data_IF_076877848353
#
_entry.id   IF_076877848353
#
_cell.length_a   1.000
_cell.length_b   1.000
_cell.length_c   1.000
_cell.angle_alpha   90.00
_cell.angle_beta   90.00
_cell.angle_gamma   90.00
#
_symmetry.space_group_name_H-M   'P 1'
#
loop_
_entity.id
_entity.type
_entity.pdbx_description
1 polymer ?
#
# COMPACT_ATOMS: atom_id res chain seq x y z
N UNK A 1 -16.88 5.42 3.64
CA UNK A 1 -15.83 6.81 3.51
C UNK A 1 -14.87 6.62 2.71
N UNK A 2 -13.98 7.45 2.46
CA UNK A 2 -12.58 6.95 1.66
C UNK A 2 -11.46 7.86 2.53
N UNK A 3 -10.56 7.94 3.40
CA UNK A 3 -9.53 8.51 3.71
C UNK A 3 -8.16 8.00 3.05
N UNK A 4 -7.30 9.18 2.93
CA UNK A 4 -5.98 9.06 2.72
C UNK A 4 -5.04 10.88 3.17
N UNK A 5 -3.63 10.54 3.20
CA UNK A 5 -3.19 11.90 3.49
C UNK A 5 -2.32 11.72 2.32
N UNK A 6 -1.38 13.43 2.20
CA UNK A 6 -0.72 13.54 1.29
C UNK A 6 0.29 14.43 1.85
N UNK A 7 1.69 14.63 1.72
CA UNK A 7 2.71 15.41 2.27
C UNK A 7 2.84 16.90 1.74
N UNK A 8 2.64 18.02 2.61
CA UNK A 8 2.50 19.55 2.71
C UNK A 8 3.78 19.83 2.04
N UNK A 9 3.83 20.92 0.47
CA UNK A 9 4.48 21.35 0.39
C UNK A 9 5.19 20.55 -1.11
N UNK A 10 4.43 19.73 -1.40
CA UNK A 10 5.14 18.61 -2.26
C UNK A 10 4.92 18.43 -3.31
N UNK A 11 5.00 17.91 -4.66
CA UNK A 11 4.08 17.47 -5.72
C UNK A 11 2.93 16.32 -5.49
N UNK A 12 2.87 15.54 -4.17
CA UNK A 12 1.99 14.76 -3.92
C UNK A 12 0.48 15.56 -3.74
N UNK A 13 0.52 17.11 -3.85
CA UNK A 13 -0.85 17.92 -3.54
C UNK A 13 -1.86 17.74 -4.31
N UNK A 14 -0.59 17.82 -6.11
CA UNK A 14 -1.17 17.56 -7.19
C UNK A 14 -2.24 16.35 -7.56
N UNK A 15 -1.48 15.24 -6.88
CA UNK A 15 -2.04 13.69 -7.16
C UNK A 15 -3.04 13.80 -6.44
N UNK A 16 -3.21 14.12 -4.83
CA UNK A 16 -4.30 14.28 -4.10
C UNK A 16 -5.52 15.37 -4.52
N UNK A 17 -4.98 16.10 -5.41
CA UNK A 17 -6.32 16.76 -5.65
C UNK A 17 -6.79 16.26 -7.07
N UNK A 18 -6.09 15.22 -7.50
CA UNK A 18 -6.63 14.22 -8.77
C UNK A 18 -7.35 13.48 -8.33
N UNK A 19 -7.16 12.51 -6.93
CA UNK A 19 -7.61 11.74 -6.15
C UNK A 19 -9.03 12.76 -5.32
N UNK A 20 -9.27 13.84 -4.97
CA UNK A 20 -10.50 14.67 -4.60
C UNK A 20 -11.66 14.79 -5.45
N UNK A 21 -10.70 15.25 -6.96
CA UNK A 21 -11.74 15.59 -7.83
C UNK A 21 -12.43 14.47 -8.32
N UNK A 22 -12.09 13.06 -8.20
CA UNK A 22 -12.48 12.06 -8.39
C UNK A 22 -13.57 11.23 -7.97
N UNK A 23 -13.41 11.48 -6.45
CA UNK A 23 -14.26 11.37 -5.26
C UNK A 23 -15.39 12.25 -5.35
N UNK A 24 -15.15 13.26 -5.62
CA UNK A 24 -16.62 14.58 -6.03
C UNK A 24 -17.20 14.00 -6.93
N UNK A 25 -16.39 13.96 -8.00
CA UNK A 25 -17.18 13.37 -9.15
C UNK A 25 -18.32 11.62 -9.22
N UNK A 26 -17.79 11.16 -8.01
CA UNK A 26 -18.32 9.84 -7.69
C UNK A 26 -19.46 10.05 -6.52
N UNK A 27 -19.51 11.75 -6.12
CA UNK A 27 -20.03 11.29 -4.97
C UNK A 27 -19.65 10.97 -3.39
N UNK A 28 -18.35 10.37 -3.16
CA UNK A 28 -18.37 9.58 -2.54
C UNK A 28 -17.42 10.45 -1.06
N UNK A 29 -17.99 10.15 0.04
CA UNK A 29 -17.70 11.02 1.14
C UNK A 29 -16.06 10.57 1.56
N UNK A 30 -15.60 11.36 1.91
CA UNK A 30 -14.15 11.55 1.99
C UNK A 30 -13.51 12.21 2.99
N UNK A 31 -12.17 12.18 3.34
CA UNK A 31 -11.42 12.69 4.55
C UNK A 31 -9.92 12.42 4.31
N UNK A 32 -9.33 13.81 3.28
CA UNK A 32 -8.19 13.95 2.62
C UNK A 32 -6.80 14.46 3.75
N UNK A 33 -6.51 14.25 4.56
CA UNK A 33 -5.20 15.30 5.07
C UNK A 33 -4.15 15.31 4.18
N UNK A 34 -3.72 16.96 4.32
CA UNK A 34 -2.42 17.47 4.18
C UNK A 34 -1.46 17.19 5.77
N UNK A 35 -0.56 16.21 5.32
CA UNK A 35 0.47 15.70 6.62
C UNK A 35 1.74 16.72 6.21
N UNK A 36 2.63 17.51 7.44
CA UNK A 36 3.87 18.25 7.19
C UNK A 36 4.58 16.47 7.14
N UNK A 37 5.50 16.92 6.43
CA UNK A 37 6.77 15.56 6.34
C UNK A 37 7.99 15.92 7.57
N UNK A 38 7.59 14.83 8.41
CA UNK A 38 8.48 14.64 9.51
C UNK A 38 9.89 14.45 9.52
N UNK A 39 10.47 15.05 8.46
CA UNK A 39 11.77 15.45 8.40
C UNK A 39 12.63 14.10 8.71
N UNK A 40 12.07 12.37 9.11
CA UNK A 40 13.06 11.32 9.36
C UNK A 40 12.22 10.77 8.58
N UNK A 41 13.07 10.17 7.51
CA UNK A 41 12.25 8.95 7.07
C UNK A 41 11.62 7.71 7.54
N UNK A 42 12.21 7.19 8.44
CA UNK A 42 11.28 6.30 9.51
C UNK A 42 10.05 6.67 9.92
N UNK A 43 9.87 8.37 10.41
CA UNK A 43 8.97 9.05 10.94
C UNK A 43 7.87 9.05 9.52
N UNK A 44 8.30 9.00 8.23
CA UNK A 44 7.44 9.24 7.11
C UNK A 44 7.16 7.56 6.47
N UNK A 45 8.10 6.59 6.75
CA UNK A 45 7.33 5.33 6.37
C UNK A 45 5.97 4.91 7.77
N UNK A 46 6.26 5.41 8.90
CA UNK A 46 5.52 4.64 9.92
C UNK A 46 3.64 5.75 9.40
N UNK A 47 4.30 6.73 8.41
CA UNK A 47 2.79 7.65 8.60
C UNK A 47 1.58 7.30 7.87
N UNK A 48 1.59 6.12 7.28
CA UNK A 48 0.42 5.58 6.82
C UNK A 48 -0.24 4.41 7.60
N UNK A 49 0.50 4.09 8.34
CA UNK A 49 0.08 2.35 9.40
C UNK A 49 -0.31 3.60 10.79
N UNK A 50 -0.04 4.46 11.02
CA UNK A 50 0.15 5.39 12.50
C UNK A 50 -1.72 6.15 11.81
N UNK A 51 -1.84 6.42 10.81
CA UNK A 51 -2.78 7.46 10.51
C UNK A 51 -4.29 6.94 10.12
N UNK A 52 -3.66 5.43 9.33
CA UNK A 52 -4.73 4.48 9.03
C UNK A 52 -5.44 4.23 10.74
N UNK A 53 -4.10 3.78 11.76
CA UNK A 53 -4.67 3.25 13.27
C UNK A 53 -5.46 4.48 14.00
N UNK A 54 -4.89 5.49 14.18
CA UNK A 54 -5.54 6.76 14.67
C UNK A 54 -6.78 7.15 13.91
N UNK A 55 -7.21 7.48 12.95
CA UNK A 55 -8.45 7.00 11.95
C UNK A 55 -9.73 6.35 12.54
N UNK A 56 -9.00 5.16 12.57
CA UNK A 56 -9.75 4.02 12.86
C UNK A 56 -9.90 4.18 14.34
N UNK A 57 -9.33 4.98 15.24
CA UNK A 57 -10.03 4.97 16.36
C UNK A 57 -10.54 5.94 16.81
N UNK A 58 -10.83 6.97 16.12
CA UNK A 58 -11.78 8.37 16.78
C UNK A 58 -12.95 7.94 15.14
N UNK A 59 -12.91 7.23 14.05
CA UNK A 59 -14.03 6.84 13.24
C UNK A 59 -14.74 5.40 13.56
N UNK A 60 -15.06 5.14 14.19
CA UNK A 60 -16.04 3.95 14.90
C UNK A 60 -16.77 3.59 13.28
N UNK A 61 -16.57 3.62 12.54
CA UNK A 61 -17.03 3.05 11.09
C UNK A 61 -16.34 2.19 10.10
N UNK A 62 -16.61 1.00 8.99
CA UNK A 62 -15.41 0.86 8.23
C UNK A 62 -15.61 1.90 6.80
N UNK A 63 -14.15 1.60 6.58
CA UNK A 63 -13.74 3.02 6.04
C UNK A 63 -12.87 2.22 4.57
N UNK A 64 -12.52 3.24 3.72
CA UNK A 64 -11.58 2.80 2.68
C UNK A 64 -10.08 3.80 2.28
N UNK A 65 -8.88 2.87 2.89
CA UNK A 65 -7.63 3.80 2.33
C UNK A 65 -7.68 3.60 1.15
N UNK A 66 -7.15 4.79 -0.04
CA UNK A 66 -6.70 4.85 -0.95
C UNK A 66 -5.18 6.01 -0.99
N UNK A 67 -4.20 5.28 -1.75
CA UNK A 67 -2.82 6.04 -1.91
C UNK A 67 -3.29 7.72 -2.28
N UNK A 68 -2.74 8.64 -1.81
CA UNK A 68 -3.19 9.99 -2.59
C UNK A 68 -2.84 9.87 -4.21
N UNK A 69 -1.70 8.87 -4.87
CA UNK A 69 -1.93 9.16 -6.25
C UNK A 69 -3.23 8.22 -6.92
N UNK A 70 -3.55 7.68 -6.21
CA UNK A 70 -5.24 6.92 -6.78
C UNK A 70 -5.89 7.69 -7.44
N UNK A 71 -6.64 7.26 -8.47
CA UNK A 71 -8.10 7.74 -9.24
C UNK A 71 -9.08 6.65 -8.75
N UNK A 72 -10.14 7.25 -8.34
CA UNK A 72 -11.38 6.76 -8.27
C UNK A 72 -12.15 6.28 -9.38
N UNK A 73 -12.35 5.51 -10.11
CA UNK A 73 -12.85 5.29 -11.74
C UNK A 73 -14.08 5.03 -11.51
N UNK A 74 -14.59 3.96 -10.90
CA UNK A 74 -15.90 3.45 -10.39
C UNK A 74 -16.23 3.52 -9.14
N UNK A 75 -17.38 3.20 -8.35
CA UNK A 75 -17.63 2.95 -6.77
C UNK A 75 -16.99 1.78 -6.51
N UNK A 76 -16.42 2.05 -5.63
CA UNK A 76 -15.86 0.74 -4.57
C UNK A 76 -17.13 0.09 -4.28
N UNK A 77 -17.10 -1.23 -3.67
CA UNK A 77 -18.14 -2.07 -3.66
C UNK A 77 -18.75 -1.57 -1.67
N UNK A 78 -19.79 -1.81 -1.68
CA UNK A 78 -20.47 -1.28 -0.24
C UNK A 78 -19.90 -2.46 1.26
N UNK A 79 -18.65 -2.57 1.36
CA UNK A 79 -18.51 -3.47 2.53
C UNK A 79 -19.24 -3.69 3.90
N UNK A 80 -19.88 -2.19 4.46
CA UNK A 80 -20.35 -1.69 5.44
C UNK A 80 -20.83 -2.72 6.60
N UNK A 81 -21.57 -3.76 5.58
CA UNK A 81 -22.27 -4.92 6.58
C UNK A 81 -21.37 -6.23 6.18
N UNK A 82 -20.17 -6.33 5.62
CA UNK A 82 -19.83 -7.96 5.18
C UNK A 82 -18.65 -7.79 6.48
N UNK A 83 -18.91 -8.84 6.90
CA UNK A 83 -17.71 -9.10 8.33
C UNK A 83 -17.11 -9.52 7.69
N UNK A 84 -15.87 -8.37 7.17
CA UNK A 84 -14.59 -8.75 6.94
C UNK A 84 -13.65 -7.85 7.49
N UNK A 85 -12.25 -8.40 7.79
CA UNK A 85 -11.42 -8.00 8.68
C UNK A 85 -10.78 -6.39 7.62
N UNK A 86 -10.26 -7.51 6.33
CA UNK A 86 -9.81 -6.63 5.53
C UNK A 86 -10.37 -6.68 3.98
N UNK A 87 -10.20 -5.80 3.10
CA UNK A 87 -10.40 -6.34 1.51
C UNK A 87 -9.33 -5.86 0.71
N UNK A 88 -8.82 -6.25 0.16
CA UNK A 88 -7.41 -5.71 -1.17
C UNK A 88 -7.64 -6.61 -2.42
N UNK A 89 -6.88 -5.87 -3.53
CA UNK A 89 -6.79 -7.06 -4.38
C UNK A 89 -4.59 -7.60 -4.09
N UNK A 90 -4.65 -8.74 -4.33
CA UNK A 90 -2.79 -9.37 -3.96
C UNK A 90 -2.75 -10.17 -5.30
N UNK A 91 -1.41 -10.10 -5.31
CA UNK A 91 -0.75 -11.30 -6.10
C UNK A 91 -0.60 -12.19 -5.93
N UNK A 92 -0.21 -13.65 -6.15
CA UNK A 92 0.33 -14.63 -5.84
C UNK A 92 -0.03 -14.87 -4.33
N UNK A 93 -1.16 -14.47 -3.73
CA UNK A 93 -1.71 -15.35 -2.41
C UNK A 93 -0.83 -14.55 -1.43
N UNK A 94 -0.05 -13.82 -1.71
CA UNK A 94 0.52 -12.31 -0.89
C UNK A 94 1.26 -11.60 -0.93
N UNK A 95 1.30 -11.25 -2.33
CA UNK A 95 1.82 -9.79 -2.55
C UNK A 95 0.32 -8.61 -2.87
N UNK A 96 -0.11 -7.94 -1.22
CA UNK A 96 -1.11 -7.45 -1.34
C UNK A 96 -1.10 -6.17 -1.84
N UNK A 97 -2.18 -5.59 -2.63
CA UNK A 97 -1.88 -4.32 -3.28
C UNK A 97 -2.01 -2.91 -1.98
N UNK A 98 -1.42 -2.53 -1.17
CA UNK A 98 -1.70 -1.44 0.02
C UNK A 98 -2.13 -0.37 -0.77
N UNK A 99 -1.69 -0.12 -1.75
CA UNK A 99 -2.61 1.30 -2.42
C UNK A 99 -4.45 1.74 -2.51
N UNK A 100 -5.17 0.48 -1.94
CA UNK A 100 -6.84 0.36 -1.96
C UNK A 100 -6.75 -1.06 -1.19
N UNK A 101 -7.43 -0.73 0.35
CA UNK A 101 -7.96 -1.10 1.32
C UNK A 101 -9.13 -0.95 2.21
N UNK A 102 -9.94 -1.81 2.15
CA UNK A 102 -10.63 -1.89 3.09
C UNK A 102 -10.53 -2.46 4.56
N UNK A 103 -11.15 -1.43 5.31
CA UNK A 103 -10.58 -1.36 6.86
C UNK A 103 -12.22 -2.20 7.45
N UNK A 104 -12.34 -3.11 8.49
CA UNK A 104 -13.34 -3.55 9.08
C UNK A 104 -13.65 -2.81 10.54
N UNK A 105 -15.15 -3.16 10.78
CA UNK A 105 -15.05 -2.75 12.40
C UNK A 105 -14.82 -3.92 13.08
N UNK A 106 -13.45 -4.81 13.45
CA UNK A 106 -13.46 -5.89 13.71
C UNK A 106 -12.17 -5.71 14.96
N UNK A 107 -12.09 -6.45 16.10
CA UNK A 107 -10.79 -6.56 17.20
C UNK A 107 -9.63 -6.92 16.05
N UNK A 108 -9.82 -8.11 15.26
CA UNK A 108 -8.91 -8.32 14.14
C UNK A 108 -7.86 -7.28 13.82
N UNK A 109 -9.00 -6.61 12.49
CA UNK A 109 -8.62 -5.37 11.75
C UNK A 109 -7.69 -4.26 13.33
N UNK A 110 -8.48 -4.14 14.54
CA UNK A 110 -7.32 -3.25 15.29
C UNK A 110 -6.34 -3.79 15.89
N UNK A 111 -5.97 -5.27 15.79
CA UNK A 111 -4.97 -6.03 16.16
C UNK A 111 -3.67 -6.05 14.89
N UNK A 112 -4.14 -5.52 13.67
CA UNK A 112 -3.67 -6.06 12.77
C UNK A 112 -3.12 -4.30 12.50
N UNK A 113 -3.66 -3.33 12.86
CA UNK A 113 -3.19 -2.02 13.02
C UNK A 113 -2.00 -1.62 13.69
N UNK A 114 -2.15 -2.27 15.05
CA UNK A 114 -1.32 -2.30 16.23
C UNK A 114 0.08 -3.16 15.77
N UNK A 115 0.23 -4.27 15.29
CA UNK A 115 1.08 -4.66 14.45
C UNK A 115 1.72 -3.81 13.46
N UNK A 116 0.78 -3.72 12.43
CA UNK A 116 1.44 -2.62 11.29
C UNK A 116 2.13 -1.41 11.58
N UNK A 117 1.50 -0.89 12.66
CA UNK A 117 2.22 0.55 12.87
C UNK A 117 4.12 0.02 13.81
N UNK A 118 3.80 -0.92 15.14
CA UNK A 118 5.19 -1.75 15.29
C UNK A 118 6.19 -2.28 14.10
N UNK A 119 5.61 -2.64 13.45
CA UNK A 119 6.55 -3.04 12.01
C UNK A 119 7.15 -1.97 11.69
N UNK A 120 6.29 -0.86 11.23
CA UNK A 120 6.64 0.42 10.31
C UNK A 120 7.37 1.28 10.86
N UNK A 121 7.33 1.07 12.62
CA UNK A 121 8.64 2.14 13.23
C UNK A 121 9.62 1.32 13.36
N UNK A 122 9.78 -0.20 13.46
CA UNK A 122 10.95 -1.00 13.85
C UNK A 122 11.56 -1.49 12.58
N UNK A 123 11.08 -1.62 11.58
CA UNK A 123 11.56 -1.76 9.84
C UNK A 123 11.52 -0.73 9.06
N UNK A 124 11.27 0.47 9.58
CA UNK A 124 11.67 1.53 8.12
C UNK A 124 11.79 1.44 6.90
N UNK A 125 13.08 0.53 6.83
CA UNK A 125 13.54 0.08 5.74
C UNK A 125 12.40 -0.80 4.69
N UNK A 126 11.82 -1.79 5.57
CA UNK A 126 10.73 -2.19 4.97
C UNK A 126 9.81 -1.77 3.87
N UNK A 127 8.87 -2.13 2.80
CA UNK A 127 7.86 -1.44 2.42
C UNK A 127 6.45 -1.19 2.91
N UNK A 128 5.72 -0.67 3.10
CA UNK A 128 4.71 -0.54 4.07
C UNK A 128 3.34 -1.72 3.77
N UNK A 129 3.32 -1.80 2.36
CA UNK A 129 2.87 -2.95 1.60
C UNK A 129 2.87 -4.40 2.52
N UNK A 130 4.15 -4.77 2.58
CA UNK A 130 4.96 -6.02 2.59
C UNK A 130 4.81 -6.29 4.96
N UNK A 131 5.25 -4.87 5.26
CA UNK A 131 4.11 -5.14 6.59
C UNK A 131 3.27 -5.13 6.58
N UNK A 132 2.17 -4.64 6.06
CA UNK A 132 0.73 -4.89 6.39
C UNK A 132 0.44 -6.27 6.06
N UNK A 133 0.82 -7.04 4.98
CA UNK A 133 0.75 -8.25 4.61
C UNK A 133 1.20 -9.13 5.70
N UNK A 134 2.07 -8.77 6.46
CA UNK A 134 3.01 -9.83 7.32
C UNK A 134 2.10 -9.26 8.72
N UNK A 135 1.53 -8.34 8.76
CA UNK A 135 0.68 -7.68 10.53
C UNK A 135 -0.58 -9.06 10.04
N UNK A 136 -1.04 -8.68 8.98
CA UNK A 136 -2.24 -9.80 8.65
C UNK A 136 -1.81 -11.07 8.80
N UNK A 137 -0.57 -11.58 8.30
CA UNK A 137 -0.27 -12.89 8.67
C UNK A 137 -0.30 -13.75 10.03
N UNK A 138 0.41 -12.69 10.68
CA UNK A 138 0.63 -12.54 12.24
C UNK A 138 -0.26 -12.84 12.96
N UNK A 139 -1.19 -12.14 12.71
CA UNK A 139 -2.69 -12.28 13.14
C UNK A 139 -3.46 -13.55 12.66
N UNK A 140 -3.43 -13.44 11.82
CA UNK A 140 -4.34 -15.16 11.07
C UNK A 140 -3.82 -15.88 12.04
N UNK A 141 -2.32 -16.22 12.56
CA UNK A 141 -1.95 -17.07 12.67
C UNK A 141 -2.22 -17.18 14.47
N UNK A 142 -2.39 -16.17 15.02
CA UNK A 142 -3.57 -16.07 16.69
C UNK A 142 -4.80 -16.33 16.65
N UNK A 143 -5.64 -15.45 15.36
CA UNK A 143 -7.32 -15.60 15.73
C UNK A 143 -7.25 -15.46 13.71
N UNK A 144 -7.72 -15.77 13.62
CA UNK A 144 -8.55 -16.25 12.05
C UNK A 144 -9.42 -15.12 11.35
N UNK A 145 -7.98 -14.47 10.50
CA UNK A 145 -8.60 -13.20 9.93
C UNK A 145 -9.29 -13.35 8.45
N UNK A 146 -10.58 -13.05 8.82
CA UNK A 146 -11.48 -12.95 7.34
C UNK A 146 -10.90 -11.66 6.51
N UNK A 147 -10.06 -12.38 5.17
CA UNK A 147 -9.39 -11.10 4.19
C UNK A 147 -10.47 -11.78 2.95
N UNK A 148 -11.09 -10.53 2.21
CA UNK A 148 -11.55 -10.51 0.69
C UNK A 148 -10.67 -10.16 -0.24
N UNK A 149 -10.24 -10.98 -1.15
CA UNK A 149 -9.59 -10.61 -2.07
C UNK A 149 -10.05 -9.80 -3.15
N UNK A 150 -10.24 -8.89 -3.72
CA UNK A 150 -10.89 -8.51 -4.68
C UNK A 150 -10.45 -8.42 -5.89
N UNK A 151 -11.31 -8.34 -7.35
CA UNK A 151 -10.59 -8.84 -8.43
C UNK A 151 -9.83 -7.72 -8.91
N UNK A 152 -8.47 -8.32 -10.12
CA UNK A 152 -7.88 -7.60 -10.56
C UNK A 152 -8.86 -5.78 -10.94
N UNK A 153 -10.27 -6.18 -11.51
CA UNK A 153 -10.81 -4.70 -12.04
C UNK A 153 -10.41 -4.18 -10.86
N UNK A 154 -10.68 -4.61 -9.73
CA UNK A 154 -10.64 -3.20 -8.40
C UNK A 154 -9.24 -2.30 -8.41
N UNK A 155 -8.57 -2.64 -8.71
CA UNK A 155 -6.58 -2.05 -8.99
C UNK A 155 -5.62 -2.20 -10.14
N UNK A 156 -5.60 -1.25 -10.81
CA UNK A 156 -4.74 -1.38 -11.80
C UNK A 156 -3.74 0.26 -11.83
N UNK A 157 -2.53 -0.66 -12.20
CA UNK A 157 -1.45 -0.19 -11.96
C UNK A 157 -1.47 0.69 -13.34
N UNK A 158 -1.26 1.91 -13.81
CA UNK A 158 -1.61 3.10 -14.77
C UNK A 158 0.41 2.02 -15.37
N UNK A 159 -0.26 1.93 -16.46
CA UNK A 159 0.99 1.67 -17.79
C UNK A 159 2.59 2.75 -17.36
N UNK A 160 3.27 1.73 -17.58
CA UNK A 160 4.85 3.10 -17.88
C UNK A 160 5.13 3.20 -19.31
N UNK A 161 4.41 3.25 -19.91
CA UNK A 161 4.33 4.01 -21.58
C UNK A 161 3.18 4.57 -21.33
N UNK A 162 3.51 5.61 -21.39
CA UNK A 162 2.95 6.74 -21.60
C UNK A 162 1.63 6.39 -22.67
N UNK A 163 2.39 6.49 -24.24
CA UNK A 163 1.51 6.30 -25.33
C UNK A 163 0.24 4.94 -25.13
N UNK A 164 1.12 4.36 -24.01
CA UNK A 164 0.25 2.71 -23.81
C UNK A 164 -1.44 3.58 -22.60
N UNK A 165 -0.59 4.37 -21.60
CA UNK A 165 -1.82 4.79 -20.95
C UNK A 165 -2.52 5.91 -21.59
N UNK A 166 -2.36 6.70 -22.70
CA UNK A 166 -3.05 7.68 -23.07
C UNK A 166 -4.17 6.41 -24.32
N UNK A 167 -3.59 5.68 -24.78
CA UNK A 167 -4.22 4.87 -25.73
C UNK A 167 -5.44 4.29 -24.67
N UNK A 168 -4.96 3.29 -23.60
CA UNK A 168 -6.18 3.02 -22.72
C UNK A 168 -7.06 4.00 -22.25
N UNK A 169 -6.85 5.04 -21.62
CA UNK A 169 -7.71 6.28 -21.67
C UNK A 169 -8.86 6.40 -22.27
N UNK A 170 -7.81 6.33 -23.70
CA UNK A 170 -9.03 7.11 -24.80
C UNK A 170 -9.87 5.77 -25.06
N UNK A 171 -9.61 4.22 -25.27
CA UNK A 171 -10.25 3.41 -25.61
C UNK A 171 -11.24 3.39 -24.17
N UNK A 172 -11.05 3.91 -22.59
CA UNK A 172 -11.57 4.03 -22.02
C UNK A 172 -12.55 5.17 -22.01
N UNK A 173 -12.37 6.11 -22.54
CA UNK A 173 -13.62 7.36 -22.75
C UNK A 173 -14.78 7.11 -24.22
N UNK A 174 -14.20 6.48 -24.78
CA UNK A 174 -15.38 5.89 -26.14
C UNK A 174 -16.34 4.65 -26.04
N UNK A 175 -15.83 3.57 -24.51
CA UNK A 175 -16.44 2.40 -24.47
C UNK A 175 -15.70 1.39 -24.97
N UNK A 176 -14.77 0.92 -25.57
CA UNK A 176 -14.11 0.23 -26.36
C UNK A 176 -13.14 -0.68 -25.14
N UNK A 177 -12.80 -0.11 -23.76
CA UNK A 177 -12.59 -0.75 -22.53
C UNK A 177 -12.87 -0.42 -21.19
N UNK A 178 -13.51 -1.39 -20.74
CA UNK A 178 -13.99 -1.06 -19.41
C UNK A 178 -12.92 -0.47 -18.09
N UNK A 179 -12.81 0.94 -17.85
CA UNK A 179 -12.50 1.32 -16.86
C UNK A 179 -11.94 0.44 -15.23
N UNK A 180 -10.78 0.28 -14.65
CA UNK A 180 -10.72 -0.04 -13.41
C UNK A 180 -11.88 0.22 -12.63
N UNK A 181 -11.78 -0.37 -11.35
CA UNK A 181 -12.46 0.93 -10.07
C UNK A 181 -11.33 2.14 -9.30
N UNK A 182 -10.29 1.25 -9.11
CA UNK A 182 -9.31 2.34 -8.47
C UNK A 182 -7.96 1.69 -9.68
N UNK A 183 -7.63 3.17 -10.36
CA UNK A 183 -6.72 3.35 -11.01
C UNK A 183 -5.11 3.66 -10.15
N UNK A 184 -4.04 3.30 -9.94
CA UNK A 184 -2.90 3.58 -9.34
C UNK A 184 -1.74 4.67 -10.15
N UNK A 185 -1.71 5.50 -9.84
CA UNK A 185 -0.48 6.41 -10.96
C UNK A 185 0.77 6.55 -10.61
N UNK A 186 1.51 5.56 -9.34
CA UNK A 186 2.53 4.99 -8.74
C UNK A 186 3.56 6.11 -9.40
N UNK A 187 3.09 7.53 -8.47
CA UNK A 187 3.62 9.06 -8.40
C UNK A 187 4.95 8.62 -7.65
N UNK A 188 5.05 8.17 -6.66
CA UNK A 188 6.14 7.79 -5.40
C UNK A 188 7.37 7.32 -7.12
N UNK A 189 7.28 6.73 -7.60
CA UNK A 189 8.38 6.27 -8.57
C UNK A 189 8.21 7.51 -9.48
N UNK A 190 7.72 8.30 -10.17
CA UNK A 190 7.73 9.52 -11.14
C UNK A 190 8.64 10.31 -10.62
N UNK A 191 8.02 10.53 -9.08
CA UNK A 191 8.75 12.11 -7.99
C UNK A 191 9.80 11.63 -7.56
N UNK A 192 10.25 10.40 -6.96
CA UNK A 192 11.69 9.78 -6.36
C UNK A 192 12.51 9.87 -7.58
N UNK A 193 13.04 10.16 -8.66
CA UNK A 193 13.33 10.55 -9.23
C UNK A 193 13.58 12.24 -9.29
N UNK A 194 12.84 13.10 -9.06
CA UNK A 194 12.76 13.93 -9.31
C UNK A 194 13.10 15.30 -7.80
N UNK A 195 12.90 14.58 -6.53
CA UNK A 195 12.91 14.76 -5.29
C UNK A 195 13.99 14.36 -4.47
N UNK A 196 15.01 12.81 -5.19
CA UNK A 196 16.17 12.73 -5.20
C UNK A 196 17.84 13.05 -5.11
N UNK A 197 17.62 14.26 -4.33
CA UNK A 197 19.29 15.06 -4.23
C UNK A 197 19.97 14.17 -4.06
N UNK A 198 21.66 13.95 -4.29
CA UNK A 198 22.56 13.22 -3.83
C UNK A 198 22.62 12.65 -2.42
N UNK A 199 22.06 13.20 -1.33
CA UNK A 199 21.90 12.78 -0.07
C UNK A 199 20.93 11.42 0.11
N UNK A 200 19.73 11.60 -0.46
CA UNK A 200 18.76 10.70 -0.62
C UNK A 200 18.76 9.41 -1.91
N UNK A 201 19.84 9.43 -2.75
CA UNK A 201 20.62 8.59 -3.42
C UNK A 201 21.14 7.36 -2.77
N UNK A 202 21.84 7.46 -2.25
CA UNK A 202 22.35 6.75 -1.11
C UNK A 202 21.65 5.83 0.00
N UNK A 203 20.75 6.51 0.33
CA UNK A 203 19.42 5.84 1.56
C UNK A 203 18.26 5.24 0.43
N UNK A 204 18.35 5.57 -0.19
CA UNK A 204 17.20 4.44 -1.43
C UNK A 204 17.49 3.11 -1.43
N UNK A 205 19.17 3.02 -1.33
CA UNK A 205 19.64 1.93 -1.41
C UNK A 205 19.91 0.67 -0.85
N UNK A 206 18.53 1.13 0.47
CA UNK A 206 18.85 0.19 1.52
C UNK A 206 17.42 -0.48 1.57
N UNK A 207 16.37 -0.27 0.84
CA UNK A 207 15.00 -0.22 1.02
C UNK A 207 14.65 -1.18 0.50
N UNK A 208 14.27 -2.52 1.35
CA UNK A 208 13.45 -4.18 1.12
C UNK A 208 12.12 -4.34 0.81
N UNK A 209 11.69 -4.55 0.12
CA UNK A 209 10.71 -4.86 -0.81
C UNK A 209 10.26 -6.47 -0.65
N UNK A 210 8.80 -7.00 -1.07
CA UNK A 210 8.90 -8.48 -1.51
C UNK A 210 9.64 -9.25 -2.26
N UNK A 211 10.16 -8.68 -3.06
CA UNK A 211 11.33 -8.73 -3.90
C UNK A 211 12.83 -9.71 -3.54
N UNK A 212 12.69 -9.31 -2.21
CA UNK A 212 13.98 -9.85 -1.23
C UNK A 212 13.49 -10.67 -0.34
N UNK A 213 11.91 -11.05 -0.24
CA UNK A 213 11.79 -12.17 0.79
C UNK A 213 12.09 -13.52 0.03
N UNK A 214 12.61 -13.78 1.75
CA UNK A 214 13.60 -15.55 1.03
C UNK A 214 12.05 -16.27 0.52
N UNK A 215 11.98 -17.44 -0.11
CA UNK A 215 11.01 -18.15 -1.06
C UNK A 215 10.14 -19.04 0.26
N UNK A 216 10.59 -19.31 0.91
CA UNK A 216 9.79 -20.06 2.00
C UNK A 216 9.10 -19.37 2.89
N UNK A 217 9.83 -18.04 3.55
CA UNK A 217 8.39 -16.52 4.02
C UNK A 217 7.40 -16.24 2.56
N UNK A 218 7.63 -16.70 1.52
CA UNK A 218 6.88 -16.13 0.60
C UNK A 218 5.56 -17.37 0.65
N UNK A 219 5.86 -18.68 0.62
CA UNK A 219 5.43 -20.03 1.22
C UNK A 219 4.20 -19.49 2.03
N UNK A 220 4.71 -19.25 3.49
CA UNK A 220 4.23 -19.20 4.68
C UNK A 220 3.55 -17.64 4.56
N UNK A 221 3.39 -16.98 3.98
CA UNK A 221 2.68 -16.21 3.60
C UNK A 221 1.28 -16.25 2.40
N UNK A 222 1.36 -17.06 1.75
CA UNK A 222 0.78 -17.95 0.64
C UNK A 222 -0.07 -18.42 1.63
N UNK A 223 -0.11 -19.00 2.70
CA UNK A 223 -0.90 -20.75 3.19
C UNK A 223 -1.43 -19.55 4.67
N UNK A 224 -2.60 -20.56 4.85
CA UNK A 224 -3.43 -20.21 6.01
C UNK A 224 -3.00 -21.54 6.93
N UNK A 225 -2.10 -20.78 7.96
CA UNK A 225 -1.55 -21.48 9.24
C UNK A 225 -1.05 -20.70 10.59
N UNK A 226 -0.51 -21.28 11.67
CA UNK A 226 -0.58 -21.03 12.62
C UNK A 226 0.61 -20.29 13.17
N UNK A 227 1.64 -20.13 11.69
CA UNK A 227 2.95 -20.03 11.81
C UNK A 227 3.22 -18.49 11.58
N UNK A 228 3.72 -17.80 12.53
CA UNK A 228 4.04 -16.34 12.55
C UNK A 228 5.38 -15.86 11.60
N UNK A 229 5.37 -15.24 10.94
CA UNK A 229 6.83 -14.58 10.45
C UNK A 229 7.61 -13.54 11.55
N UNK A 230 8.50 -14.00 11.67
CA UNK A 230 9.24 -12.79 12.52
C UNK A 230 10.46 -12.32 11.75
N UNK A 231 9.96 -10.91 11.97
CA UNK A 231 10.33 -9.75 11.36
C UNK A 231 12.00 -9.85 11.75
N UNK A 232 12.64 -9.74 12.76
CA UNK A 232 13.93 -9.65 13.05
C UNK A 232 15.13 -11.04 12.99
N UNK A 233 14.05 -11.45 12.54
CA UNK A 233 15.07 -12.69 11.84
C UNK A 233 15.20 -13.05 9.90
N UNK A 234 13.64 -12.83 9.31
CA UNK A 234 13.65 -12.18 8.05
C UNK A 234 14.04 -11.20 7.39
N UNK A 235 14.20 -9.79 8.07
CA UNK A 235 14.64 -8.35 7.68
C UNK A 235 15.82 -8.44 7.37
N UNK A 236 17.47 -8.96 8.30
CA UNK A 236 18.20 -9.62 8.33
C UNK A 236 18.77 -9.79 6.89
N UNK A 237 18.00 -10.90 6.86
CA UNK A 237 17.92 -11.94 4.98
C UNK A 237 17.55 -11.06 4.33
N UNK A 238 16.68 -10.19 4.08
CA UNK A 238 16.15 -9.26 3.51
C UNK A 238 17.41 -8.39 2.61
N UNK A 239 17.68 -7.49 3.67
CA UNK A 239 18.79 -6.76 3.39
C UNK A 239 19.74 -7.45 2.64
N UNK A 240 20.67 -8.51 3.29
CA UNK A 240 21.63 -9.26 2.59
C UNK A 240 21.39 -9.67 1.56
N UNK A 241 20.19 -10.02 1.02
CA UNK A 241 19.67 -10.14 -0.35
C UNK A 241 19.76 -9.01 -1.49
N UNK A 242 19.49 -7.83 -0.88
CA UNK A 242 19.49 -6.37 -1.42
C UNK A 242 20.61 -6.04 -1.80
N UNK A 243 21.50 -6.41 -0.93
CA UNK A 243 23.10 -5.91 -0.76
C UNK A 243 23.95 -6.79 -1.98
N UNK A 244 23.58 -7.77 -2.35
CA UNK A 244 23.89 -8.63 -3.31
C UNK A 244 23.28 -8.34 -4.68
N UNK A 245 21.96 -7.87 -4.95
CA UNK A 245 21.72 -6.79 -6.46
C UNK A 245 22.77 -5.79 -6.39
N UNK A 246 23.26 -5.19 -5.29
CA UNK A 246 23.96 -3.72 -6.10
C UNK A 246 25.34 -3.92 -5.64
N UNK A 247 26.31 -5.13 -5.71
CA UNK A 247 27.69 -5.12 -6.00
C UNK A 247 27.20 -6.16 -7.21
N UNK A 248 27.62 -5.32 -8.55
CA UNK A 248 27.97 -5.93 -9.71
C UNK A 248 28.60 -6.90 -9.99
N UNK A 249 28.64 -8.53 -10.77
CA UNK A 249 29.45 -9.20 -10.81
C UNK A 249 31.26 -8.54 -11.30
N UNK A 250 31.45 -7.96 -10.53
CA UNK A 250 33.09 -7.89 -10.61
C UNK A 250 33.80 -9.58 -10.71
N UNK A 251 33.44 -10.36 -11.16
CA UNK A 251 33.81 -11.60 -12.04
C UNK A 251 33.24 -12.23 -13.80
N UNK A 252 34.21 -11.53 -14.75
CA UNK A 252 34.51 -12.78 -15.59
C UNK A 252 34.86 -11.54 -16.63
#
# INVERSE_FOLDING_TARGET
MIISFYTVGTPYEVEANALVKSLKALKIPHEIAGLPNQGSWVKNCAMKARFVRDFRRDYHKPFWWLDADAELCKPLPDLSSTPVDLAAYQTDGWNLRSGCVFFGMTDNTNAILDLWVDYAERFPIVWDQLLLRIAMHNQNAKSPVTFMELPESYYKKASRKWHKEVQNRALEMIGLRDKPVVRQNQASRRLKKLLDGKANQLKTKLEVSGNHLPPNIRSLLSESGSESVNLDTVVPLMVAASNREIEPSSAH
#
